data_IF_883541643436
#
_entry.id   IF_883541643436
#
_cell.length_a   1.000
_cell.length_b   1.000
_cell.length_c   1.000
_cell.angle_alpha   90.00
_cell.angle_beta   90.00
_cell.angle_gamma   90.00
#
_symmetry.space_group_name_H-M   'P 1'
#
loop_
_entity.id
_entity.type
_entity.pdbx_description
1 polymer ?
#
# COMPACT_ATOMS: atom_id res chain seq x y z
N UNK A 1 9.80 15.50 6.73
CA UNK A 1 7.97 15.05 7.04
C UNK A 1 7.79 14.30 8.46
N UNK A 2 6.45 14.30 8.86
CA UNK A 2 6.16 13.48 10.31
C UNK A 2 5.56 12.77 9.84
N UNK A 3 6.09 11.05 10.41
CA UNK A 3 5.90 9.59 9.84
C UNK A 3 4.26 9.78 9.33
N UNK A 4 3.86 9.95 10.83
CA UNK A 4 2.16 10.13 10.46
C UNK A 4 1.62 11.10 9.30
N UNK A 5 2.60 12.23 8.86
CA UNK A 5 1.63 12.79 8.04
C UNK A 5 1.63 12.22 6.62
N UNK A 6 3.00 11.31 6.56
CA UNK A 6 3.36 10.63 5.29
C UNK A 6 2.21 9.09 5.67
N UNK A 7 2.12 8.46 6.31
CA UNK A 7 0.83 7.58 6.89
C UNK A 7 -0.45 7.90 6.57
N UNK A 8 -0.82 9.10 6.73
CA UNK A 8 -2.12 9.73 6.58
C UNK A 8 -2.60 9.78 4.63
N UNK A 9 -0.88 10.74 4.12
CA UNK A 9 -0.88 10.36 2.64
C UNK A 9 -1.39 8.91 1.82
N UNK A 10 -0.41 8.41 2.59
CA UNK A 10 -0.46 7.04 2.22
C UNK A 10 -1.63 6.26 2.09
N UNK A 11 -2.48 6.70 3.42
CA UNK A 11 -3.67 6.22 3.28
C UNK A 11 -5.09 6.18 2.70
N UNK A 12 -5.03 7.75 2.45
CA UNK A 12 -5.87 8.33 2.08
C UNK A 12 -5.68 8.15 0.20
N UNK A 13 -4.30 8.14 -0.35
CA UNK A 13 -3.82 7.56 -1.77
C UNK A 13 -4.80 6.52 -2.18
N UNK A 14 -3.79 5.35 -1.35
CA UNK A 14 -4.40 4.27 -1.51
C UNK A 14 -5.88 3.43 -1.20
N UNK A 15 -6.64 4.26 -0.29
CA UNK A 15 -7.98 4.56 -0.09
C UNK A 15 -8.55 5.02 -1.37
N UNK A 16 -8.55 5.92 -1.92
CA UNK A 16 -9.04 6.57 -3.32
C UNK A 16 -9.04 5.44 -4.78
N UNK A 17 -7.32 4.58 -4.97
CA UNK A 17 -7.25 4.05 -5.96
C UNK A 17 -8.26 2.38 -5.45
N UNK A 18 -8.19 1.87 -4.11
CA UNK A 18 -9.20 1.24 -4.07
C UNK A 18 -11.16 1.46 -4.12
N UNK A 19 -11.14 2.97 -3.51
CA UNK A 19 -12.13 2.67 -4.19
C UNK A 19 -12.53 3.01 -5.42
N UNK A 20 -11.32 3.63 -6.42
CA UNK A 20 -12.00 3.39 -7.96
C UNK A 20 -12.39 2.16 -8.51
N UNK A 21 -11.58 0.69 -7.61
CA UNK A 21 -11.37 0.18 -8.54
C UNK A 21 -12.55 -1.29 -7.78
N UNK A 22 -12.95 -0.97 -6.62
CA UNK A 22 -13.98 -1.84 -5.80
C UNK A 22 -15.51 -1.60 -5.36
N UNK A 23 -15.41 0.36 -5.51
CA UNK A 23 -16.62 0.66 -5.55
C UNK A 23 -17.93 0.62 -4.88
N UNK A 24 -17.26 -0.10 -3.40
CA UNK A 24 -18.10 -0.64 -2.84
C UNK A 24 -17.82 -0.64 -0.94
N UNK A 25 -18.82 -0.19 0.12
CA UNK A 25 -18.34 0.13 1.28
C UNK A 25 -17.19 1.49 1.38
N UNK A 26 -17.04 2.54 1.12
CA UNK A 26 -16.50 2.97 1.04
C UNK A 26 -15.19 3.02 2.89
N UNK A 27 -16.26 3.34 3.73
CA UNK A 27 -15.71 3.07 4.93
C UNK A 27 -14.70 1.69 5.63
N UNK A 28 -14.92 0.35 4.83
CA UNK A 28 -14.38 -0.73 4.48
C UNK A 28 -13.14 -0.88 4.12
N UNK A 29 -12.73 0.14 2.85
CA UNK A 29 -12.33 0.00 1.84
C UNK A 29 -11.13 1.01 2.78
N UNK A 30 -11.49 1.97 3.47
CA UNK A 30 -10.29 3.29 4.00
C UNK A 30 -9.81 2.29 5.52
N UNK A 31 -10.55 1.57 5.83
CA UNK A 31 -10.02 0.66 7.18
C UNK A 31 -8.80 -0.10 6.93
N UNK A 32 -9.39 -1.20 5.67
CA UNK A 32 -8.31 -1.88 4.95
C UNK A 32 -6.75 -1.21 4.45
N UNK A 33 -6.90 -0.20 4.10
CA UNK A 33 -6.27 1.04 3.37
C UNK A 33 -5.62 1.37 4.82
N UNK A 34 -5.82 1.50 5.92
CA UNK A 34 -5.24 1.93 7.22
C UNK A 34 -4.17 0.28 7.63
N UNK A 35 -5.18 -0.63 7.61
CA UNK A 35 -4.47 -1.87 8.16
C UNK A 35 -3.37 -2.31 7.50
N UNK A 36 -3.19 -2.36 6.16
CA UNK A 36 -2.39 -2.27 4.82
C UNK A 36 -1.32 -1.64 5.46
N UNK A 37 -1.17 -0.25 5.38
CA UNK A 37 0.00 0.82 5.37
C UNK A 37 0.45 0.43 6.60
N UNK A 38 -0.53 0.14 7.91
CA UNK A 38 0.15 0.50 9.56
C UNK A 38 1.17 -1.05 9.15
N UNK A 39 0.87 -2.11 8.45
CA UNK A 39 1.96 -3.45 8.82
C UNK A 39 3.05 -3.44 7.41
N UNK A 40 2.83 -2.67 6.37
CA UNK A 40 3.92 -2.77 5.55
C UNK A 40 4.08 -1.47 5.45
N UNK A 41 4.26 -0.13 5.85
CA UNK A 41 5.50 1.33 6.08
C UNK A 41 6.26 0.64 7.33
N UNK A 42 6.04 0.08 8.53
CA UNK A 42 7.04 -0.13 9.34
C UNK A 42 8.39 -1.70 8.71
N UNK A 43 7.62 -2.61 8.23
CA UNK A 43 8.22 -3.48 7.36
C UNK A 43 9.64 -2.74 6.58
N UNK A 44 8.81 -2.29 5.90
CA UNK A 44 10.00 -1.19 3.94
C UNK A 44 10.76 -0.37 5.12
N UNK A 45 10.08 0.19 5.68
CA UNK A 45 10.64 1.49 6.64
C UNK A 45 12.39 0.47 7.39
N UNK A 46 11.73 -0.71 7.95
CA UNK A 46 12.73 -1.48 8.93
C UNK A 46 13.72 -1.91 8.08
N UNK A 47 13.39 -2.38 6.42
CA UNK A 47 13.62 -3.50 5.54
C UNK A 47 15.13 -2.33 5.14
N UNK A 48 14.61 -1.19 4.59
CA UNK A 48 15.38 -0.19 3.94
C UNK A 48 16.48 0.46 4.78
N UNK A 49 16.04 0.61 6.17
CA UNK A 49 17.36 0.73 7.18
C UNK A 49 18.28 0.14 7.56
N UNK A 50 17.72 -1.41 7.40
CA UNK A 50 18.27 -2.34 8.90
C UNK A 50 19.09 -4.08 7.42
N UNK A 51 18.05 -3.84 6.44
CA UNK A 51 18.26 -5.13 5.87
C UNK A 51 18.97 -5.01 4.73
N UNK A 52 18.94 -3.80 3.86
CA UNK A 52 18.94 -4.31 2.25
C UNK A 52 18.80 -2.55 2.16
N UNK A 53 19.32 -2.16 1.17
CA UNK A 53 19.87 -0.85 0.47
C UNK A 53 19.21 -0.60 -0.96
N UNK A 54 18.38 -1.44 -1.10
CA UNK A 54 17.54 -1.90 -2.79
C UNK A 54 16.46 -1.81 -2.42
N UNK A 55 15.94 -0.15 -2.93
CA UNK A 55 14.08 0.25 -2.61
C UNK A 55 13.58 -0.54 -3.47
N UNK A 56 14.04 -0.60 -5.07
CA UNK A 56 13.13 -1.45 -5.84
C UNK A 56 12.94 -2.93 -5.58
N UNK A 57 13.55 -3.57 -4.46
CA UNK A 57 13.35 -5.00 -4.19
C UNK A 57 13.02 -4.64 -3.08
N UNK A 58 12.83 -3.66 -2.48
CA UNK A 58 11.83 -3.71 -1.15
C UNK A 58 10.30 -3.42 -1.68
N UNK A 59 10.03 -2.64 -2.61
CA UNK A 59 9.02 -1.94 -3.06
C UNK A 59 8.16 -3.10 -3.55
N UNK A 60 8.77 -4.21 -4.53
CA UNK A 60 8.27 -5.56 -4.94
C UNK A 60 7.72 -6.01 -3.64
N UNK A 61 8.79 -6.34 -2.64
CA UNK A 61 8.22 -6.85 -1.50
C UNK A 61 7.05 -6.40 -1.01
N UNK A 62 7.01 -5.07 -0.94
CA UNK A 62 5.73 -4.68 -0.49
C UNK A 62 4.63 -4.67 -1.08
N UNK A 63 4.46 -4.80 -2.87
CA UNK A 63 2.97 -5.09 -3.70
C UNK A 63 3.20 -6.52 -3.09
N UNK A 64 4.27 -7.18 -3.31
CA UNK A 64 3.42 -9.03 -2.98
C UNK A 64 3.17 -9.18 -2.01
N UNK A 65 3.26 -8.41 -0.53
CA UNK A 65 2.66 -8.50 0.76
C UNK A 65 1.41 -7.58 0.65
N UNK A 66 1.05 -6.86 0.49
CA UNK A 66 -0.23 -5.91 0.29
C UNK A 66 -0.99 -6.68 -0.88
N UNK A 67 -0.67 -6.76 -1.65
CA UNK A 67 -1.31 -8.25 -3.13
C UNK A 67 -2.03 -9.66 -2.38
N UNK A 68 -1.26 -9.94 -1.76
CA UNK A 68 -2.01 -11.06 -0.50
C UNK A 68 -2.81 -10.42 0.66
N UNK A 69 -2.82 -9.64 1.36
CA UNK A 69 -4.07 -8.91 2.02
C UNK A 69 -4.71 -8.49 1.81
N UNK A 70 -5.07 -7.68 -0.12
CA UNK A 70 -6.13 -7.34 -0.25
C UNK A 70 -7.03 -8.44 -0.93
N UNK A 71 -6.27 -9.54 -1.31
CA UNK A 71 -7.25 -10.64 -1.74
C UNK A 71 -7.56 -11.45 -0.41
N UNK A 72 -6.93 -11.28 1.10
CA UNK A 72 -7.98 -12.08 1.55
C UNK A 72 -8.86 -10.79 2.18
N UNK A 73 -8.52 -9.46 2.87
CA UNK A 73 -9.35 -8.83 3.13
C UNK A 73 -10.69 -8.44 2.15
N UNK A 74 -10.49 -8.73 0.74
CA UNK A 74 -11.81 -8.08 -0.16
C UNK A 74 -12.11 -9.19 -0.94
N UNK A 75 -11.73 -10.17 -0.70
CA UNK A 75 -12.37 -11.35 -1.41
C UNK A 75 -12.24 -11.65 -2.84
N UNK A 76 -11.21 -10.65 -3.40
CA UNK A 76 -10.91 -10.59 -4.51
C UNK A 76 -9.70 -11.86 -5.47
N UNK A 77 -10.12 -11.52 -6.72
CA UNK A 77 -8.90 -13.07 -7.39
C UNK A 77 -7.68 -11.82 -7.21
N UNK A 78 -6.52 -12.83 -7.19
CA UNK A 78 -5.08 -12.69 -7.08
C UNK A 78 -4.59 -11.30 -8.47
N UNK A 79 -4.68 -12.05 -9.45
CA UNK A 79 -4.90 -11.30 -10.71
C UNK A 79 -5.15 -9.56 -10.38
N UNK A 80 -6.59 -9.38 -9.80
CA UNK A 80 -7.36 -8.23 -9.50
C UNK A 80 -6.43 -7.58 -8.16
N UNK A 81 -5.71 -8.06 -7.26
CA UNK A 81 -5.49 -7.63 -5.97
C UNK A 81 -4.32 -7.51 -6.47
N UNK A 82 -3.17 -8.37 -7.18
CA UNK A 82 -1.74 -7.75 -7.86
C UNK A 82 -1.82 -6.32 -8.31
N UNK A 83 -2.59 -6.08 -9.39
CA UNK A 83 -2.95 -5.00 -10.03
C UNK A 83 -3.30 -3.53 -9.56
N UNK A 84 -4.19 -3.98 -8.47
CA UNK A 84 -4.62 -2.66 -7.45
C UNK A 84 -3.32 -2.47 -6.75
N UNK A 85 -2.21 -3.12 -6.03
CA UNK A 85 -1.58 -3.07 -5.50
C UNK A 85 -0.24 -2.63 -6.09
N UNK A 86 -0.13 -2.78 -7.07
CA UNK A 86 0.80 -2.25 -8.25
C UNK A 86 0.76 -1.20 -8.65
N UNK A 87 -0.63 -0.47 -9.13
CA UNK A 87 -0.85 0.69 -8.75
C UNK A 87 -0.83 1.44 -7.71
N UNK A 88 -1.51 1.28 -6.15
CA UNK A 88 -1.62 1.52 -5.37
C UNK A 88 -0.15 1.88 -4.84
N UNK A 89 0.99 0.97 -4.74
CA UNK A 89 1.83 1.56 -4.40
C UNK A 89 2.96 2.01 -5.22
N UNK A 90 2.55 2.27 -6.64
CA UNK A 90 3.20 2.67 -7.91
C UNK A 90 3.03 4.23 -7.81
N UNK A 91 1.50 4.37 -7.37
CA UNK A 91 1.29 6.14 -7.27
C UNK A 91 2.09 6.73 -5.67
N UNK A 92 1.77 5.94 -4.75
CA UNK A 92 2.70 6.38 -3.64
C UNK A 92 4.00 6.80 -3.38
N UNK A 93 4.13 5.58 -4.01
CA UNK A 93 6.35 5.66 -4.22
C UNK A 93 6.34 7.09 -4.97
N UNK A 94 5.59 6.98 -5.83
CA UNK A 94 5.82 8.16 -7.01
C UNK A 94 5.52 9.62 -6.30
N UNK A 95 4.69 9.69 -5.10
CA UNK A 95 4.12 10.57 -4.71
C UNK A 95 5.52 11.08 -3.23
N UNK A 96 5.94 9.95 -2.60
CA UNK A 96 7.01 10.20 -1.94
C UNK A 96 8.44 10.56 -2.51
N UNK A 97 8.67 10.31 -4.04
CA UNK A 97 9.33 11.34 -4.30
C UNK A 97 9.37 12.90 -4.83
N UNK A 98 8.12 13.39 -4.56
CA UNK A 98 7.94 14.60 -4.81
C UNK A 98 7.49 14.92 -3.70
N UNK A 99 7.16 14.72 -2.69
CA UNK A 99 6.75 15.21 -1.29
C UNK A 99 7.79 15.11 -0.30
#
# INVERSE_FOLDING_TARGET
MNLLLSLIITCLAEFLILWLFIQHDPAKLLLYSLIINCLTLPLASYSYSFLMDNLLLIEIGVIIVEAVLLKYLLEIAYRKAFLISLIANGVTGALGFIL
#
